data_IF_711375986933
#
_entry.id   IF_711375986933
#
_cell.length_a   1.000
_cell.length_b   1.000
_cell.length_c   1.000
_cell.angle_alpha   90.00
_cell.angle_beta   90.00
_cell.angle_gamma   90.00
#
_symmetry.space_group_name_H-M   'P 1'
#
loop_
_entity.id
_entity.type
_entity.pdbx_description
1 polymer ?
#
# COMPACT_ATOMS: atom_id res chain seq x y z
N UNK A 1 17.42 0.27 -8.50
CA UNK A 1 17.91 1.39 -7.34
C UNK A 1 19.43 1.87 -7.35
N UNK A 2 19.61 3.07 -7.11
CA UNK A 2 21.11 3.68 -6.94
C UNK A 2 20.92 3.53 -5.91
N UNK A 3 22.20 2.53 -5.08
CA UNK A 3 22.72 2.17 -3.76
C UNK A 3 22.73 3.92 -2.98
N UNK A 4 23.26 4.71 -3.70
CA UNK A 4 23.01 6.10 -2.99
C UNK A 4 21.73 6.52 -2.71
N UNK A 5 21.09 6.63 -3.48
CA UNK A 5 19.60 7.33 -3.67
C UNK A 5 18.98 6.34 -2.55
N UNK A 6 19.29 5.38 -2.39
CA UNK A 6 18.42 4.20 -1.27
C UNK A 6 18.90 4.77 0.00
N UNK A 7 20.32 4.65 0.05
CA UNK A 7 20.88 5.36 1.21
C UNK A 7 20.15 7.14 1.91
N UNK A 8 20.32 7.65 1.13
CA UNK A 8 19.49 9.21 1.05
C UNK A 8 18.25 9.09 1.58
N UNK A 9 17.60 8.15 1.30
CA UNK A 9 16.06 7.73 1.77
C UNK A 9 16.05 7.97 2.98
N UNK A 10 16.56 6.35 3.76
CA UNK A 10 16.46 6.09 4.81
C UNK A 10 17.06 6.96 5.77
N UNK A 11 18.34 7.76 5.40
CA UNK A 11 18.59 9.03 6.38
C UNK A 11 17.60 10.00 6.09
N UNK A 12 16.77 10.60 5.63
CA UNK A 12 15.58 11.47 5.39
C UNK A 12 14.57 11.47 6.23
N UNK A 13 14.03 9.58 6.44
CA UNK A 13 13.12 9.50 7.24
C UNK A 13 13.75 9.31 8.42
N UNK A 14 15.31 8.86 9.42
CA UNK A 14 15.50 9.23 9.95
C UNK A 14 15.48 10.07 11.01
N UNK A 15 16.01 11.53 10.13
CA UNK A 15 16.07 12.71 10.36
C UNK A 15 14.81 13.33 10.99
N UNK A 16 13.70 12.88 10.14
CA UNK A 16 12.31 13.58 10.32
C UNK A 16 11.88 12.74 11.74
N UNK A 17 12.23 11.68 11.87
CA UNK A 17 11.61 10.66 12.76
C UNK A 17 12.29 11.58 14.09
N UNK A 18 13.25 11.46 14.08
CA UNK A 18 14.54 12.46 15.20
C UNK A 18 14.11 13.89 15.72
N UNK A 19 13.24 14.38 14.80
CA UNK A 19 12.35 15.69 15.22
C UNK A 19 11.07 16.07 15.51
N UNK A 20 10.33 17.05 15.87
CA UNK A 20 9.48 16.93 16.43
C UNK A 20 8.53 17.20 15.39
N UNK A 21 8.82 16.88 13.88
CA UNK A 21 7.78 16.51 12.65
C UNK A 21 6.83 16.00 12.85
N UNK A 22 6.87 14.91 13.87
CA UNK A 22 5.85 13.82 13.99
C UNK A 22 4.60 14.57 14.48
N UNK A 23 4.60 15.44 15.58
CA UNK A 23 3.39 16.51 15.79
C UNK A 23 2.79 16.97 14.79
N UNK A 24 3.54 17.01 13.41
CA UNK A 24 2.77 18.07 12.59
C UNK A 24 2.11 17.61 11.50
N UNK A 25 2.86 16.58 11.10
CA UNK A 25 2.46 15.64 9.90
C UNK A 25 2.51 14.51 10.01
N UNK A 26 1.39 14.24 9.80
CA UNK A 26 0.35 12.35 9.88
C UNK A 26 1.57 11.06 9.32
N UNK A 27 2.13 11.67 8.51
CA UNK A 27 3.40 11.14 6.91
C UNK A 27 4.45 10.78 8.54
N UNK A 28 4.64 11.58 8.48
CA UNK A 28 6.43 11.13 9.62
C UNK A 28 5.69 11.00 11.45
N UNK A 29 4.61 10.79 11.86
CA UNK A 29 3.52 10.46 12.40
C UNK A 29 3.90 8.24 12.02
N UNK A 30 3.26 8.53 10.97
CA UNK A 30 3.46 6.87 10.21
C UNK A 30 5.00 6.62 10.24
N UNK A 31 5.98 7.18 9.78
CA UNK A 31 7.43 7.02 9.67
C UNK A 31 8.03 6.36 11.04
N UNK A 32 7.00 7.22 11.93
CA UNK A 32 8.11 7.13 13.85
C UNK A 32 6.85 5.93 14.25
N UNK A 33 5.80 5.64 13.77
CA UNK A 33 5.07 4.17 14.19
C UNK A 33 6.04 3.27 13.67
N UNK A 34 6.31 2.95 12.52
CA UNK A 34 6.70 1.85 11.51
C UNK A 34 8.33 2.08 11.86
N UNK A 35 8.99 2.64 12.56
CA UNK A 35 10.46 2.22 13.36
C UNK A 35 10.54 2.61 14.47
N UNK A 36 9.70 2.85 15.62
CA UNK A 36 9.46 2.46 16.87
C UNK A 36 8.92 1.52 17.63
N UNK A 37 7.51 1.84 17.11
CA UNK A 37 6.36 0.31 17.38
C UNK A 37 6.68 -0.74 16.32
N UNK A 38 6.79 -0.87 15.82
CA UNK A 38 7.18 -2.40 14.68
C UNK A 38 8.58 -2.26 14.41
N UNK A 39 9.58 -1.59 14.85
CA UNK A 39 10.85 -2.11 14.77
C UNK A 39 11.50 -2.32 13.22
N UNK A 40 10.61 -1.26 12.25
CA UNK A 40 11.38 -1.71 11.24
C UNK A 40 12.32 -0.45 10.61
N UNK A 41 13.60 -1.27 9.50
CA UNK A 41 14.31 -0.20 9.01
C UNK A 41 14.26 0.28 7.87
N UNK A 42 14.16 1.58 7.53
CA UNK A 42 13.65 1.78 5.93
C UNK A 42 14.38 1.08 5.39
N UNK A 43 15.96 0.82 5.64
CA UNK A 43 16.77 0.22 4.68
C UNK A 43 16.55 -1.52 4.37
N UNK A 44 15.72 -1.79 5.02
CA UNK A 44 15.88 -3.08 4.96
C UNK A 44 14.46 -3.60 3.41
N UNK A 45 15.47 -4.66 3.26
CA UNK A 45 15.33 -5.27 1.85
C UNK A 45 14.63 -6.32 1.30
N UNK A 46 13.80 -7.02 2.66
CA UNK A 46 13.26 -8.15 2.51
C UNK A 46 11.79 -8.24 1.56
N UNK A 47 10.92 -9.29 1.01
CA UNK A 47 10.23 -8.51 0.21
C UNK A 47 8.95 -8.90 1.30
N UNK A 48 8.02 -8.59 0.77
CA UNK A 48 6.83 -8.86 1.84
C UNK A 48 6.59 -10.08 1.94
N UNK A 49 5.72 -10.31 3.28
CA UNK A 49 6.00 -11.75 3.54
C UNK A 49 4.28 -12.48 2.69
N UNK A 50 4.39 -13.58 2.29
CA UNK A 50 3.62 -14.65 1.27
C UNK A 50 2.89 -14.99 2.12
N UNK A 51 1.74 -14.83 1.97
CA UNK A 51 1.09 -15.61 2.67
C UNK A 51 0.52 -17.27 1.65
N UNK A 52 0.88 -18.44 2.50
CA UNK A 52 0.45 -19.84 2.22
C UNK A 52 -1.27 -19.51 1.34
N UNK A 53 -1.52 -20.68 0.79
CA UNK A 53 -2.74 -20.85 0.15
C UNK A 53 -3.98 -21.06 0.91
N UNK A 54 -3.56 -21.19 1.83
CA UNK A 54 -5.15 -22.03 2.74
C UNK A 54 -4.96 -20.61 3.53
N UNK A 55 -3.71 -20.03 4.16
CA UNK A 55 -4.27 -18.26 4.64
C UNK A 55 -4.81 -17.50 3.98
N UNK A 56 -4.39 -18.22 2.53
CA UNK A 56 -5.24 -16.80 1.58
C UNK A 56 -6.50 -17.11 1.33
N UNK A 57 -6.92 -18.27 1.07
CA UNK A 57 -8.20 -19.02 0.90
C UNK A 57 -9.36 -18.23 2.26
N UNK A 58 -8.40 -18.37 3.44
CA UNK A 58 -9.46 -17.98 4.93
C UNK A 58 -9.42 -16.48 4.44
N UNK A 59 -8.53 -15.70 4.08
CA UNK A 59 -8.47 -14.18 3.88
C UNK A 59 -9.68 -13.48 3.26
N UNK A 60 -9.71 -14.31 2.05
CA UNK A 60 -10.25 -14.20 1.15
C UNK A 60 -12.39 -14.31 1.55
N UNK A 61 -12.18 -15.56 2.21
CA UNK A 61 -13.96 -16.35 2.89
C UNK A 61 -14.08 -14.97 4.03
N UNK A 62 -12.75 -14.11 5.30
CA UNK A 62 -13.55 -13.42 5.67
C UNK A 62 -14.06 -11.77 5.14
N UNK A 63 -13.69 -11.67 3.99
CA UNK A 63 -14.39 -10.48 2.61
C UNK A 63 -15.29 -11.16 1.72
N UNK A 64 -15.61 -12.26 1.44
CA UNK A 64 -16.25 -13.30 0.72
C UNK A 64 -17.80 -12.02 0.16
N UNK A 65 -18.50 -11.57 1.20
CA UNK A 65 -19.84 -10.64 0.88
C UNK A 65 -19.46 -9.54 0.27
N UNK A 66 -18.17 -8.55 0.22
CA UNK A 66 -18.21 -7.60 -0.14
C UNK A 66 -17.26 -7.76 -1.36
N UNK A 67 -16.21 -8.93 -1.59
CA UNK A 67 -15.83 -9.23 -2.98
C UNK A 67 -16.79 -9.37 -4.33
N UNK A 68 -17.96 -10.40 -3.34
CA UNK A 68 -18.75 -10.82 -4.56
C UNK A 68 -19.61 -9.53 -5.14
N UNK A 69 -20.12 -8.36 -3.86
CA UNK A 69 -20.90 -7.22 -4.46
C UNK A 69 -19.83 -6.03 -5.08
N UNK A 70 -18.83 -5.90 -4.95
CA UNK A 70 -17.79 -5.15 -5.48
C UNK A 70 -17.62 -5.49 -7.19
N UNK A 71 -17.56 -6.16 -7.32
CA UNK A 71 -16.45 -6.95 -9.21
C UNK A 71 -16.61 -5.65 -9.81
N UNK A 72 -18.41 -5.19 -10.14
CA UNK A 72 -18.56 -4.49 -10.85
C UNK A 72 -18.24 -2.78 -10.72
N UNK A 73 -17.36 -2.81 -9.59
CA UNK A 73 -17.40 -1.33 -9.15
C UNK A 73 -15.73 -1.44 -9.31
N UNK A 74 -14.90 -2.29 -9.05
CA UNK A 74 -13.53 -2.46 -9.19
C UNK A 74 -13.58 -2.80 -10.61
N UNK A 75 -14.19 -3.18 -11.68
CA UNK A 75 -13.92 -3.38 -12.74
C UNK A 75 -14.17 -1.80 -13.25
N UNK A 76 -15.05 -1.33 -13.26
CA UNK A 76 -15.31 0.16 -13.74
C UNK A 76 -13.85 1.13 -13.12
N UNK A 77 -13.69 1.01 -11.89
CA UNK A 77 -12.27 1.83 -11.25
C UNK A 77 -11.08 1.09 -12.33
N UNK A 78 -10.92 0.06 -12.20
CA UNK A 78 -9.98 0.19 -13.56
C UNK A 78 -10.19 0.14 -14.77
N UNK A 79 -11.13 0.49 -15.58
CA UNK A 79 -11.13 0.52 -16.39
C UNK A 79 -10.98 2.12 -16.52
N UNK A 80 -11.26 2.82 -15.07
CA UNK A 80 -10.88 4.34 -15.62
C UNK A 80 -9.00 4.99 -15.17
N UNK A 81 -8.48 3.94 -14.41
CA UNK A 81 -6.97 4.03 -13.87
C UNK A 81 -6.13 2.98 -14.85
N UNK A 82 -6.27 1.81 -15.37
CA UNK A 82 -5.64 0.99 -15.91
C UNK A 82 -5.01 1.80 -17.10
N UNK A 83 -5.04 2.14 -17.88
CA UNK A 83 -4.57 3.32 -19.43
C UNK A 83 -3.41 3.48 -18.54
N UNK A 84 -3.62 4.34 -17.55
CA UNK A 84 -2.10 4.83 -16.95
C UNK A 84 -1.20 4.08 -16.09
N UNK A 85 -1.56 2.72 -16.58
CA UNK A 85 -0.43 1.71 -15.68
C UNK A 85 -0.72 1.74 -13.89
N UNK A 86 -1.83 2.07 -13.49
CA UNK A 86 -2.18 1.45 -12.40
C UNK A 86 -2.80 -0.21 -12.38
N UNK A 87 -2.96 -0.40 -11.80
CA UNK A 87 -3.35 -1.73 -11.10
C UNK A 87 -4.37 -1.20 -9.79
N UNK A 88 -5.69 -2.42 -9.18
CA UNK A 88 -6.52 -1.97 -8.38
C UNK A 88 -6.47 -3.07 -7.77
N UNK A 89 -6.30 -2.81 -6.31
CA UNK A 89 -6.76 -3.73 -4.93
C UNK A 89 -7.58 -3.73 -4.19
N UNK A 90 -8.11 -4.89 -4.10
CA UNK A 90 -8.89 -4.52 -2.76
C UNK A 90 -8.32 -5.71 -1.95
N UNK A 91 -7.67 -4.92 -0.35
CA UNK A 91 -7.17 -5.91 0.59
C UNK A 91 -8.08 -6.13 1.68
N UNK A 92 -8.10 -6.80 2.47
CA UNK A 92 -8.88 -7.29 3.96
C UNK A 92 -8.59 -6.14 4.85
N UNK A 93 -8.99 -6.49 6.38
CA UNK A 93 -8.48 -5.60 7.17
C UNK A 93 -7.43 -5.83 7.48
N UNK A 94 -6.70 -7.20 7.56
CA UNK A 94 -5.27 -6.92 7.79
C UNK A 94 -4.01 -6.68 6.97
N UNK A 95 -4.40 -6.49 5.74
CA UNK A 95 -3.57 -5.93 4.99
C UNK A 95 -3.28 -6.44 4.01
N UNK A 96 -4.16 -7.57 3.47
CA UNK A 96 -3.79 -8.92 2.29
C UNK A 96 -4.54 -8.58 1.14
N UNK A 97 -3.99 -7.91 0.23
CA UNK A 97 -4.78 -7.92 -1.22
C UNK A 97 -5.57 -9.20 -1.34
N UNK A 98 -6.63 -9.42 -1.42
CA UNK A 98 -7.61 -10.36 -1.85
C UNK A 98 -7.53 -10.74 -3.17
N UNK A 99 -7.96 -9.33 -4.00
CA UNK A 99 -8.43 -9.24 -5.35
C UNK A 99 -7.39 -8.35 -5.95
N UNK A 100 -7.75 -9.04 -7.64
CA UNK A 100 -6.83 -7.12 -8.28
C UNK A 100 -6.94 -7.35 -9.68
N UNK A 101 -7.26 -6.13 -9.93
CA UNK A 101 -6.79 -5.97 -11.23
C UNK A 101 -5.71 -5.28 -12.07
N UNK A 102 -5.21 -5.52 -13.00
CA UNK A 102 -3.77 -4.79 -13.32
C UNK A 102 -3.50 -5.68 -15.15
N UNK A 103 -2.93 -4.62 -16.00
CA UNK A 103 -2.45 -4.62 -16.93
C UNK A 103 -1.11 -6.04 -17.23
N UNK A 104 -1.32 -6.78 -17.98
CA UNK A 104 -0.07 -8.19 -17.61
C UNK A 104 1.23 -7.18 -18.13
N UNK A 105 1.51 -5.92 -18.74
CA UNK A 105 2.38 -5.52 -19.25
C UNK A 105 3.30 -4.67 -17.58
N UNK A 106 2.59 -4.99 -17.20
CA UNK A 106 2.84 -4.18 -15.54
C UNK A 106 3.04 -5.23 -14.43
N UNK A 107 2.53 -6.32 -14.82
CA UNK A 107 2.43 -7.28 -13.68
C UNK A 107 3.59 -7.81 -13.40
N UNK A 108 4.96 -7.72 -13.75
CA UNK A 108 5.98 -8.45 -13.53
C UNK A 108 6.60 -7.42 -12.60
N UNK A 109 6.52 -6.41 -12.74
CA UNK A 109 6.88 -5.47 -12.18
C UNK A 109 6.30 -5.36 -10.65
N UNK A 110 4.81 -5.39 -10.80
CA UNK A 110 4.24 -5.32 -9.71
C UNK A 110 4.71 -6.75 -8.64
N UNK A 111 4.31 -7.73 -9.24
CA UNK A 111 4.90 -9.00 -8.75
C UNK A 111 6.28 -9.24 -8.01
N UNK A 112 7.72 -8.36 -8.61
CA UNK A 112 8.80 -8.43 -8.28
C UNK A 112 8.83 -7.27 -6.98
N UNK A 113 8.18 -6.57 -6.94
CA UNK A 113 7.90 -5.43 -5.84
C UNK A 113 7.06 -6.27 -4.43
N UNK A 114 5.99 -7.63 -4.58
CA UNK A 114 5.38 -8.24 -3.68
C UNK A 114 3.89 -7.62 -3.77
N UNK A 115 3.75 -6.16 -4.54
CA UNK A 115 2.28 -5.90 -4.87
C UNK A 115 1.29 -6.57 -5.28
N UNK A 116 1.04 -7.56 -4.73
CA UNK A 116 -0.11 -9.13 -5.48
C UNK A 116 -1.01 -9.68 -4.20
N UNK A 117 -1.58 -10.66 -4.69
CA UNK A 117 -2.72 -11.53 -3.92
C UNK A 117 -1.77 -12.31 -2.90
N UNK A 118 -2.40 -11.98 -1.45
CA UNK A 118 -2.13 -13.00 -0.19
C UNK A 118 -0.57 -12.73 -0.04
N UNK A 119 -0.06 -11.12 -0.65
CA UNK A 119 1.10 -10.27 0.28
C UNK A 119 0.52 -9.92 1.43
N UNK A 120 1.43 -9.42 2.42
CA UNK A 120 0.73 -9.06 3.58
C UNK A 120 1.76 -7.68 3.43
N UNK A 121 0.98 -6.49 3.41
CA UNK A 121 0.54 -4.77 3.39
C UNK A 121 0.87 -4.48 4.53
N UNK A 122 0.40 -4.57 5.62
CA UNK A 122 0.07 -3.97 7.00
C UNK A 122 1.20 -3.32 7.32
N UNK A 123 0.76 -2.07 7.54
CA UNK A 123 1.55 -1.02 8.03
C UNK A 123 2.76 -1.35 9.10
N UNK A 124 2.64 -2.53 9.93
CA UNK A 124 3.45 -3.52 10.74
C UNK A 124 4.45 -4.12 9.96
N UNK A 125 3.64 -4.97 8.81
CA UNK A 125 5.11 -5.69 8.01
C UNK A 125 6.13 -4.61 6.89
N UNK A 126 5.04 -3.58 6.32
CA UNK A 126 5.06 -3.11 4.92
C UNK A 126 6.04 -1.99 5.34
N UNK A 127 5.68 -0.97 6.87
CA UNK A 127 5.72 0.34 7.20
C UNK A 127 4.62 1.12 6.96
N UNK A 128 5.02 2.49 6.35
CA UNK A 128 4.16 3.28 5.74
C UNK A 128 3.89 2.95 4.42
N UNK A 129 2.54 2.70 4.21
CA UNK A 129 2.56 2.18 2.98
C UNK A 129 0.92 2.42 2.17
N UNK A 130 0.32 2.53 1.37
CA UNK A 130 -1.37 3.05 1.04
C UNK A 130 -2.30 1.90 1.91
N UNK A 131 -2.02 0.44 1.79
CA UNK A 131 -2.76 -0.31 2.28
C UNK A 131 -2.55 -0.06 3.70
N UNK A 132 -1.66 -0.70 4.24
CA UNK A 132 -1.37 -0.89 5.80
C UNK A 132 -1.81 0.66 6.44
N UNK A 133 -1.45 1.83 6.04
CA UNK A 133 -1.61 2.75 6.63
C UNK A 133 -2.98 3.12 6.19
N UNK A 134 -3.37 3.34 5.19
CA UNK A 134 -5.19 3.56 5.17
C UNK A 134 -5.59 2.87 6.36
N UNK A 135 -5.07 1.89 6.94
CA UNK A 135 -6.24 0.61 7.35
C UNK A 135 -5.77 1.33 9.32
N UNK A 136 -4.68 1.50 9.02
CA UNK A 136 -4.20 2.36 10.75
C UNK A 136 -4.94 3.41 10.83
N UNK A 137 -4.67 4.61 9.72
CA UNK A 137 -5.70 6.00 9.47
C UNK A 137 -7.27 6.27 9.60
N UNK A 138 -7.76 4.78 9.22
CA UNK A 138 -9.35 4.80 8.65
C UNK A 138 -9.25 6.21 7.79
N UNK A 139 -8.79 6.87 7.50
CA UNK A 139 -9.15 7.55 5.77
C UNK A 139 -8.06 7.71 4.52
N UNK A 140 -9.09 7.62 3.64
CA UNK A 140 -8.39 8.07 2.47
C UNK A 140 -7.28 8.82 2.66
N UNK A 141 -6.03 8.74 1.90
CA UNK A 141 -4.77 9.12 1.88
C UNK A 141 -4.34 8.23 0.08
N UNK A 142 -3.04 9.13 0.20
CA UNK A 142 -1.86 8.63 -0.92
C UNK A 142 -0.99 8.38 0.01
N UNK A 143 -0.03 7.34 -0.60
CA UNK A 143 1.61 7.44 -0.13
C UNK A 143 2.17 7.30 -1.67
N UNK A 144 2.82 8.48 -1.88
CA UNK A 144 3.77 9.15 -3.44
C UNK A 144 5.09 8.43 -3.27
N UNK A 145 5.59 7.97 -3.75
CA UNK A 145 7.41 7.41 -4.01
C UNK A 145 7.86 7.69 -2.51
N UNK A 146 8.67 8.37 -2.41
CA UNK A 146 9.55 8.69 -0.82
C UNK A 146 8.70 9.20 0.12
N UNK A 147 7.14 8.64 0.12
CA UNK A 147 6.71 8.96 1.13
C UNK A 147 6.51 7.61 1.73
N UNK A 148 6.54 6.33 0.94
CA UNK A 148 6.74 5.12 1.55
C UNK A 148 8.34 4.60 2.41
N UNK A 149 7.69 3.63 3.61
CA UNK A 149 8.76 4.10 4.41
C UNK A 149 9.83 2.85 3.93
N UNK A 150 9.64 1.82 3.08
CA UNK A 150 10.47 1.07 2.93
C UNK A 150 11.16 1.75 1.84
N UNK A 151 12.90 1.93 1.57
CA UNK A 151 13.35 2.58 0.36
C UNK A 151 12.79 1.51 -1.40
N UNK A 152 12.92 0.11 -1.18
CA UNK A 152 12.48 -0.40 -1.94
C UNK A 152 11.14 -0.19 -2.38
N UNK A 153 10.10 0.95 -1.79
CA UNK A 153 9.02 0.65 -2.10
C UNK A 153 8.80 2.09 -2.86
N UNK A 154 10.07 2.78 -2.85
CA UNK A 154 9.90 4.46 -3.34
C UNK A 154 9.73 4.77 -4.87
N UNK A 155 9.65 3.54 -5.52
CA UNK A 155 8.60 4.15 -6.72
C UNK A 155 7.22 3.30 -6.86
N UNK A 156 6.92 2.89 -6.09
CA UNK A 156 5.37 2.87 -5.54
C UNK A 156 4.51 4.23 -5.69
N UNK A 157 3.09 4.28 -6.15
CA UNK A 157 2.12 5.66 -6.06
C UNK A 157 1.13 5.02 -5.17
N UNK A 158 0.54 5.21 -4.52
CA UNK A 158 -0.56 4.16 -3.78
C UNK A 158 -1.36 5.43 -3.42
N UNK A 159 -2.99 5.46 -4.05
CA UNK A 159 -3.87 5.96 -3.40
C UNK A 159 -4.57 5.15 -2.70
N UNK A 160 -5.60 5.18 -1.47
CA UNK A 160 -5.79 3.76 -0.92
C UNK A 160 -7.27 4.35 -0.14
N UNK A 161 -8.61 3.97 -0.34
CA UNK A 161 -9.70 4.33 0.81
C UNK A 161 -9.66 3.40 1.94
N UNK A 162 -10.65 3.55 2.87
CA UNK A 162 -10.59 2.68 4.17
C UNK A 162 -12.81 2.00 3.36
N UNK A 163 -12.48 0.99 3.14
CA UNK A 163 -14.48 0.23 3.23
C UNK A 163 -14.63 -0.40 4.28
N UNK A 164 -16.05 0.07 4.59
CA UNK A 164 -16.84 0.28 5.97
C UNK A 164 -18.05 -0.82 5.86
N UNK A 165 -18.52 -1.85 6.37
CA UNK A 165 -19.39 -2.43 6.27
C UNK A 165 -21.04 -1.52 6.62
N UNK A 166 -21.80 -2.45 7.19
CA UNK A 166 -23.33 -1.41 7.31
C UNK A 166 -23.33 -1.17 9.05
N UNK A 167 -22.22 -1.67 9.26
CA UNK A 167 -22.50 -1.67 10.93
C UNK A 167 -20.80 -0.29 11.20
N UNK A 168 -20.35 0.28 10.58
CA UNK A 168 -19.18 1.03 10.54
C UNK A 168 -18.22 0.35 10.88
N UNK A 169 -17.98 -1.08 10.78
CA UNK A 169 -16.78 -1.55 11.13
C UNK A 169 -15.93 -1.61 9.82
N UNK A 170 -14.35 -0.89 10.22
CA UNK A 170 -13.75 -1.26 9.27
C UNK A 170 -13.32 -2.43 8.29
N UNK A 171 -13.58 -2.94 7.17
CA UNK A 171 -13.48 -4.38 6.66
C UNK A 171 -12.95 -4.69 5.49
N UNK A 172 -12.05 -3.95 5.18
CA UNK A 172 -11.12 -3.85 3.70
C UNK A 172 -10.49 -2.36 3.55
N UNK A 173 -9.90 -2.36 1.88
CA UNK A 173 -9.04 -1.26 2.27
C UNK A 173 -9.32 -0.79 0.31
N UNK A 174 -9.56 -0.27 -0.53
CA UNK A 174 -9.65 -0.13 -1.46
C UNK A 174 -8.19 0.36 -2.05
N UNK A 175 -7.13 0.17 -2.87
CA UNK A 175 -6.21 0.46 -3.08
C UNK A 175 -6.01 0.57 -4.68
N UNK A 176 -5.38 1.68 -5.30
CA UNK A 176 -4.95 2.21 -6.34
C UNK A 176 -3.64 2.80 -6.30
N UNK A 177 -2.66 1.62 -7.03
CA UNK A 177 -1.07 1.70 -7.24
C UNK A 177 -0.69 1.55 -8.27
N UNK A 178 0.11 2.54 -8.85
CA UNK A 178 1.15 2.93 -9.56
C UNK A 178 2.45 2.27 -9.55
N UNK A 179 3.07 1.64 -10.74
CA UNK A 179 4.74 1.38 -10.55
C UNK A 179 5.06 2.25 -11.99
N UNK A 180 4.57 3.48 -12.33
CA UNK A 180 5.35 4.40 -13.29
C UNK A 180 5.70 5.85 -12.75
N UNK A 181 6.67 5.96 -13.30
CA UNK A 181 6.98 7.28 -12.27
C UNK A 181 6.58 8.50 -13.34
N UNK A 182 6.12 8.35 -14.53
CA UNK A 182 5.59 9.52 -15.73
C UNK A 182 4.21 9.58 -15.98
N UNK A 183 3.36 8.76 -15.29
CA UNK A 183 2.20 9.08 -15.21
C UNK A 183 1.80 9.35 -13.65
N UNK A 184 2.45 9.45 -12.92
CA UNK A 184 1.63 10.19 -11.32
C UNK A 184 1.53 11.29 -11.30
N UNK A 185 1.91 12.52 -12.16
CA UNK A 185 1.47 13.70 -11.71
C UNK A 185 0.16 13.72 -11.52
N UNK A 186 -0.77 13.48 -12.33
CA UNK A 186 -2.40 13.32 -12.54
C UNK A 186 -2.93 12.89 -11.34
N UNK A 187 -2.27 12.12 -10.58
CA UNK A 187 -3.15 10.59 -9.63
C UNK A 187 -2.74 11.43 -7.98
N UNK A 188 -1.88 12.16 -7.67
CA UNK A 188 -1.66 13.43 -6.66
C UNK A 188 -2.71 13.77 -6.23
N UNK A 189 -3.60 14.68 -7.46
CA UNK A 189 -4.39 15.61 -7.20
C UNK A 189 -5.89 15.20 -7.52
N UNK A 190 -6.17 13.87 -7.21
CA UNK A 190 -7.51 13.50 -7.12
C UNK A 190 -7.42 13.21 -5.49
#
# INVERSE_FOLDING_TARGET
MDRHMATLHADRIQASIASDAAAKSALVASWRRSASLHRLDPAGQKSPRRLTDIELSVARQTVEPLLAAAQSSLDRLYLAVGGVGCCVLLADRDGVPVDRRGAPVDDETFHSWGLWTGSVWSEHSEGTNGIGTCLVEQRPLTIHRDQHFFTRNTLLSCTTAPVYDHLGNLVAALDVSSCRADLTEGFVNL
#
